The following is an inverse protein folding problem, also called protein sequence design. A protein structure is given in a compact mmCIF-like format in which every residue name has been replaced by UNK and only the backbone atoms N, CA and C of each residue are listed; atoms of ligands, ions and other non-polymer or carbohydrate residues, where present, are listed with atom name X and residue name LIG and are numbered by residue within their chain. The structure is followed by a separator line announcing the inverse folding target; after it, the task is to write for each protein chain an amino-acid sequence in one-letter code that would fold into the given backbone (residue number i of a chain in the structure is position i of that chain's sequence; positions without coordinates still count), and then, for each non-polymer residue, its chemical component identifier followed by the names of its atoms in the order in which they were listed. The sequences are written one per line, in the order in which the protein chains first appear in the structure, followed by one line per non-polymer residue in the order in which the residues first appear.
data_IF_311225709615
#
_entry.id   IF_311225709615
#
_cell.length_a   1.000
_cell.length_b   1.000
_cell.length_c   1.000
_cell.angle_alpha   90.00
_cell.angle_beta   90.00
_cell.angle_gamma   90.00
#
_symmetry.space_group_name_H-M   'P 1'
#
loop_
_entity.id
_entity.type
_entity.pdbx_description
1 polymer ?
#
# COMPACT_ATOMS: atom_id res chain seq x y z
N UNK A 1 48.96 8.74 -6.44
CA UNK A 1 48.13 8.09 -7.52
C UNK A 1 48.47 6.82 -7.07
N UNK A 2 47.17 6.74 -6.39
CA UNK A 2 47.21 5.07 -5.79
C UNK A 2 45.48 4.68 -5.68
N UNK A 3 44.78 4.03 -6.39
CA UNK A 3 43.58 3.59 -7.03
C UNK A 3 43.35 2.35 -6.20
N UNK A 4 42.98 2.01 -4.90
CA UNK A 4 42.34 0.99 -4.55
C UNK A 4 40.87 0.99 -4.33
N UNK A 5 40.31 1.11 -5.79
CA UNK A 5 38.99 0.14 -5.78
C UNK A 5 38.76 -1.37 -4.97
N UNK A 6 37.74 -1.11 -4.13
CA UNK A 6 37.13 -2.13 -3.63
C UNK A 6 35.66 -2.12 -4.16
N UNK A 7 35.83 -3.74 -4.75
CA UNK A 7 34.84 -4.61 -5.34
C UNK A 7 33.58 -4.35 -3.87
N UNK A 8 32.33 -3.85 -4.07
CA UNK A 8 31.35 -3.76 -2.80
C UNK A 8 30.96 -5.25 -3.53
N UNK A 9 31.28 -6.90 -2.85
CA UNK A 9 30.67 -7.85 -3.27
C UNK A 9 29.22 -7.56 -2.79
N UNK A 10 28.07 -7.61 -3.76
CA UNK A 10 26.82 -7.27 -3.73
C UNK A 10 26.67 -9.25 -2.70
N UNK A 11 25.69 -8.66 -1.77
CA UNK A 11 25.93 -10.06 -0.76
C UNK A 11 24.31 -10.44 -1.21
N UNK A 12 24.73 -11.89 -1.97
CA UNK A 12 23.53 -12.67 -2.87
C UNK A 12 22.44 -12.67 -1.76
N UNK A 13 21.72 -11.80 -1.31
CA UNK A 13 20.31 -11.99 -0.62
C UNK A 13 19.13 -12.81 -1.12
N UNK A 14 18.92 -14.38 -1.14
CA UNK A 14 18.01 -14.73 -1.02
C UNK A 14 16.64 -13.95 -0.90
N UNK A 15 16.06 -13.37 -1.86
CA UNK A 15 14.91 -12.58 -1.92
C UNK A 15 13.84 -13.86 -1.90
N UNK A 16 13.12 -13.99 -0.12
CA UNK A 16 12.39 -14.70 0.04
C UNK A 16 11.07 -13.99 0.14
N UNK A 17 10.07 -13.54 -0.94
CA UNK A 17 9.04 -12.96 -1.23
C UNK A 17 8.07 -13.43 -0.78
N UNK A 18 7.37 -13.00 0.39
CA UNK A 18 6.21 -13.89 0.60
C UNK A 18 4.12 -12.95 0.36
N UNK A 19 3.52 -13.39 -0.34
CA UNK A 19 2.59 -13.09 -0.78
C UNK A 19 1.50 -13.10 0.21
N UNK A 20 1.06 -12.61 1.33
CA UNK A 20 -0.28 -12.82 1.88
C UNK A 20 -1.59 -11.95 1.81
N UNK A 21 -2.70 -12.86 1.69
CA UNK A 21 -4.23 -12.70 1.46
C UNK A 21 -4.28 -12.23 3.16
N UNK A 22 -4.79 -10.75 3.39
CA UNK A 22 -5.35 -10.47 4.64
C UNK A 22 -6.75 -9.69 4.09
N UNK A 23 -7.84 -11.18 4.47
CA UNK A 23 -9.00 -10.41 4.81
C UNK A 23 -9.29 -10.60 6.28
N UNK A 24 -9.49 -9.02 6.79
CA UNK A 24 -9.35 -8.39 7.76
C UNK A 24 -10.23 -9.08 8.80
N UNK A 25 -9.79 -10.05 9.29
CA UNK A 25 -10.40 -10.56 10.94
C UNK A 25 -8.73 -10.46 11.52
N UNK A 26 -8.11 -9.55 11.27
CA UNK A 26 -6.37 -9.98 11.47
C UNK A 26 -6.13 -8.45 12.86
N UNK A 27 -6.79 -7.90 13.77
CA UNK A 27 -6.85 -7.12 14.71
C UNK A 27 -5.15 -6.75 14.66
N UNK A 28 -4.36 -7.36 14.67
CA UNK A 28 -2.65 -7.16 15.30
C UNK A 28 -2.27 -6.37 14.21
N UNK A 29 -2.93 -6.04 13.26
CA UNK A 29 -1.97 -5.27 12.34
C UNK A 29 -2.43 -4.44 11.94
N UNK A 30 -3.62 -4.04 11.93
CA UNK A 30 -4.42 -2.62 11.91
C UNK A 30 -5.53 -2.80 12.97
N UNK A 31 -4.67 -1.98 14.04
CA UNK A 31 -5.26 -1.51 15.54
C UNK A 31 -6.67 -0.61 15.15
N UNK A 32 -5.71 0.71 14.32
CA UNK A 32 -6.65 2.16 13.83
C UNK A 32 -7.77 2.00 13.23
N UNK A 33 -8.31 0.54 12.52
CA UNK A 33 -9.40 0.96 11.84
C UNK A 33 -10.79 1.92 11.95
N UNK A 34 -11.08 2.35 11.33
CA UNK A 34 -12.59 2.92 11.83
C UNK A 34 -13.47 1.61 12.92
N UNK A 35 -14.64 2.23 13.48
CA UNK A 35 -15.57 1.43 14.38
C UNK A 35 -16.56 1.09 12.67
N UNK A 36 -16.64 -0.49 11.96
CA UNK A 36 -17.44 -0.98 11.05
C UNK A 36 -16.81 -0.91 10.05
N UNK A 37 -15.81 -0.08 9.81
CA UNK A 37 -14.83 -0.46 8.64
C UNK A 37 -14.38 -2.04 8.45
N UNK A 38 -14.50 -2.32 7.00
CA UNK A 38 -13.63 -3.59 6.62
C UNK A 38 -12.86 -3.82 5.84
N UNK A 39 -11.93 -4.20 5.74
CA UNK A 39 -10.90 -4.37 5.26
C UNK A 39 -10.53 -5.28 4.42
N UNK A 40 -10.36 -5.95 3.40
CA UNK A 40 -9.79 -6.84 2.04
C UNK A 40 -8.33 -6.26 1.43
N UNK A 41 -7.13 -6.94 1.82
CA UNK A 41 -5.61 -6.86 0.74
C UNK A 41 -5.06 -7.88 0.71
N UNK A 42 -4.10 -7.74 -0.26
CA UNK A 42 -2.93 -8.03 -0.71
C UNK A 42 -1.80 -7.47 0.00
N UNK A 43 -0.61 -8.27 0.96
CA UNK A 43 0.49 -7.96 1.39
C UNK A 43 1.53 -8.54 0.58
N UNK A 44 2.35 -8.07 -0.14
CA UNK A 44 3.81 -8.51 -0.20
C UNK A 44 4.60 -7.59 0.04
N UNK A 45 5.73 -8.65 0.37
CA UNK A 45 7.26 -7.77 0.84
C UNK A 45 8.55 -8.73 0.09
N UNK A 46 9.44 -8.04 -0.31
CA UNK A 46 10.66 -8.00 -0.28
C UNK A 46 11.73 -7.05 -0.04
N UNK A 47 13.03 -7.83 -0.28
CA UNK A 47 13.79 -6.90 0.07
C UNK A 47 14.02 -5.92 -0.66
N UNK A 48 13.93 -4.61 0.86
CA UNK A 48 13.77 -3.01 0.39
C UNK A 48 12.36 -2.98 -0.30
N UNK A 49 11.24 -4.11 0.04
CA UNK A 49 10.17 -3.12 -1.20
C UNK A 49 8.94 -3.79 0.19
N UNK A 50 8.13 -2.76 -0.30
CA UNK A 50 6.61 -3.22 0.38
C UNK A 50 5.34 -2.66 -0.09
N UNK A 51 4.69 -4.12 -0.32
CA UNK A 51 3.39 -3.48 -0.81
C UNK A 51 1.39 -4.05 -0.48
N UNK A 52 1.10 -3.17 -0.26
CA UNK A 52 -0.64 -3.02 -0.43
C UNK A 52 -1.21 -2.85 -0.93
N UNK A 53 -2.46 -3.90 -1.43
CA UNK A 53 -3.18 -3.23 -2.40
C UNK A 53 -4.55 -4.25 -2.11
N UNK A 54 -5.65 -3.38 -2.01
CA UNK A 54 -7.53 -3.88 -1.97
C UNK A 54 -7.79 -2.53 -1.70
N UNK A 55 -8.92 -3.11 -0.90
CA UNK A 55 -10.31 -2.14 -0.94
C UNK A 55 -10.67 -2.24 0.89
N UNK A 56 -10.97 -1.22 0.98
CA UNK A 56 -11.38 -0.67 2.90
C UNK A 56 -13.01 -0.38 1.98
N UNK A 57 -14.01 -0.87 3.07
CA UNK A 57 -15.12 -0.25 3.49
C UNK A 57 -14.80 0.73 4.56
N UNK A 58 -15.39 2.00 4.38
CA UNK A 58 -15.26 2.74 5.08
C UNK A 58 -16.36 3.33 6.19
N UNK A 59 -16.50 3.77 7.87
CA UNK A 59 -17.25 3.30 8.62
C UNK A 59 -18.31 4.12 7.98
N UNK A 60 -18.59 4.73 6.72
CA UNK A 60 -20.24 5.33 6.45
C UNK A 60 -20.62 4.29 4.97
N UNK A 61 -19.79 3.53 5.36
CA UNK A 61 -19.71 2.39 4.20
C UNK A 61 -19.62 2.55 2.50
N UNK A 62 -18.81 3.77 2.29
CA UNK A 62 -18.37 3.78 0.94
C UNK A 62 -16.73 2.58 0.95
N UNK A 63 -16.92 2.30 -0.31
CA UNK A 63 -16.19 1.28 -1.06
C UNK A 63 -14.08 2.57 -1.06
N UNK A 64 -13.43 1.84 -0.94
CA UNK A 64 -12.55 2.41 -1.61
C UNK A 64 -11.76 1.87 -1.67
N UNK A 65 -10.98 1.74 -2.83
CA UNK A 65 -9.72 0.54 -3.76
C UNK A 65 -8.50 1.80 -3.31
N UNK A 66 -7.27 0.69 -2.78
CA UNK A 66 -5.97 1.60 -3.35
C UNK A 66 -5.05 0.59 -3.03
N UNK A 67 -3.93 0.63 -3.73
CA UNK A 67 -2.89 0.48 -4.07
C UNK A 67 -1.54 1.14 -3.75
N UNK A 68 -0.64 0.85 -2.26
CA UNK A 68 0.39 0.89 -2.03
C UNK A 68 1.35 0.73 -2.06
N UNK A 69 2.79 0.63 -2.96
CA UNK A 69 3.97 0.10 -3.04
C UNK A 69 5.26 1.19 -2.64
N UNK A 70 5.75 0.61 -1.76
CA UNK A 70 6.72 1.42 -1.24
C UNK A 70 8.11 0.40 -1.37
N UNK A 71 9.20 1.59 -2.18
CA UNK A 71 10.18 0.94 -2.80
C UNK A 71 11.68 1.84 -1.92
N UNK A 72 12.92 0.82 -2.13
CA UNK A 72 14.34 1.59 -1.69
C UNK A 72 14.31 1.90 -0.02
N UNK A 73 13.30 1.32 0.61
CA UNK A 73 12.51 1.64 2.11
C UNK A 73 14.01 1.38 2.77
N UNK A 74 14.75 2.35 3.16
CA UNK A 74 15.87 2.78 4.12
C UNK A 74 15.75 2.46 5.27
N UNK A 75 14.58 3.01 6.03
CA UNK A 75 14.30 2.19 7.52
C UNK A 75 13.84 1.24 7.54
N UNK A 76 13.70 0.26 6.54
CA UNK A 76 13.21 -1.35 6.62
C UNK A 76 12.04 -1.19 6.53
N UNK A 77 11.93 -2.79 6.39
CA UNK A 77 10.22 -2.93 5.73
C UNK A 77 9.10 -2.77 7.27
N UNK A 78 9.35 -2.37 8.55
CA UNK A 78 9.04 -2.06 9.36
C UNK A 78 8.41 -1.02 9.56
N UNK A 79 9.41 0.06 8.72
CA UNK A 79 8.69 1.85 8.59
C UNK A 79 7.76 1.94 7.60
N UNK A 80 7.81 1.09 6.32
CA UNK A 80 6.84 1.14 5.28
C UNK A 80 5.70 0.90 6.11
N UNK A 81 5.61 -0.52 6.53
CA UNK A 81 4.18 -0.98 7.11
C UNK A 81 3.42 -0.42 8.04
N UNK A 82 4.37 0.29 9.15
CA UNK A 82 3.49 1.56 9.78
C UNK A 82 2.87 2.58 8.76
N UNK A 83 3.75 3.03 7.74
CA UNK A 83 3.02 3.91 7.22
C UNK A 83 1.53 2.83 6.70
N UNK A 84 1.94 1.67 5.77
CA UNK A 84 0.87 0.87 5.05
C UNK A 84 -0.83 1.47 6.21
N UNK A 85 -0.14 1.34 7.20
CA UNK A 85 -1.27 0.58 8.30
C UNK A 85 -1.82 2.25 8.84
N UNK A 86 -1.01 3.09 8.84
CA UNK A 86 -1.60 4.24 8.98
C UNK A 86 -2.44 5.09 8.10
N UNK A 87 -1.86 5.01 6.66
CA UNK A 87 -2.90 5.20 5.26
C UNK A 87 -4.06 4.64 5.52
N UNK A 88 -4.24 3.42 5.64
CA UNK A 88 -5.36 2.37 5.77
C UNK A 88 -6.30 2.70 6.59
N UNK A 89 -5.89 3.08 8.44
CA UNK A 89 -6.35 3.74 9.20
C UNK A 89 -7.36 5.28 8.85
N UNK A 90 -6.30 6.01 7.69
CA UNK A 90 -6.74 7.29 7.39
C UNK A 90 -8.00 6.91 6.56
N UNK A 91 -7.98 5.77 5.51
CA UNK A 91 -8.55 5.60 4.38
C UNK A 91 -9.95 5.04 5.18
N UNK A 92 -10.29 4.33 6.39
CA UNK A 92 -11.23 3.62 6.85
C UNK A 92 -11.77 4.72 7.52
N UNK A 93 -11.68 5.73 8.39
CA UNK A 93 -12.11 6.88 8.51
C UNK A 93 -12.58 8.32 7.21
N UNK A 94 -12.40 7.73 6.25
CA UNK A 94 -12.44 8.72 4.96
C UNK A 94 -14.28 8.89 4.94
N UNK A 95 -14.61 10.22 5.26
CA UNK A 95 -15.97 10.38 4.99
C UNK A 95 -15.81 11.41 3.32
N UNK A 96 -16.74 11.28 2.20
CA UNK A 96 -16.93 11.79 0.88
C UNK A 96 -17.16 13.02 1.55
N UNK A 97 -16.64 14.60 1.68
CA UNK A 97 -17.32 15.61 1.71
C UNK A 97 -18.42 16.04 0.63
N UNK A 98 -19.58 16.46 1.03
CA UNK A 98 -20.66 16.75 -0.03
C UNK A 98 -20.05 17.30 -1.41
N UNK A 99 -20.09 16.50 -2.82
CA UNK A 99 -19.67 17.13 -3.64
C UNK A 99 -21.10 17.56 -4.10
N UNK A 100 -20.77 18.78 -4.14
CA UNK A 100 -21.83 19.75 -5.24
C UNK A 100 -22.18 19.06 -6.46
N UNK A 101 -22.51 18.42 -6.88
CA UNK A 101 -22.32 17.37 -8.25
C UNK A 101 -21.64 17.95 -9.52
N UNK A 102 -20.43 17.08 -9.68
CA UNK A 102 -20.12 17.25 -10.56
C UNK A 102 -19.16 15.62 -10.65
N UNK A 103 -19.47 14.43 -11.42
CA UNK A 103 -18.90 12.95 -11.07
C UNK A 103 -18.11 13.55 -12.48
N UNK A 104 -17.01 13.24 -11.92
CA UNK A 104 -15.19 12.94 -13.28
C UNK A 104 -16.08 11.83 -14.20
N UNK A 105 -16.78 12.64 -15.26
CA UNK A 105 -17.31 11.38 -16.14
C UNK A 105 -16.36 10.39 -16.35
N UNK A 106 -16.54 9.25 -16.93
CA UNK A 106 -16.03 8.27 -16.66
C UNK A 106 -14.80 8.83 -18.14
N UNK A 107 -13.51 8.81 -17.93
CA UNK A 107 -12.34 8.65 -18.62
C UNK A 107 -12.40 7.41 -19.46
N UNK A 108 -13.21 7.55 -21.22
CA UNK A 108 -12.99 6.98 -21.96
C UNK A 108 -11.37 6.76 -21.94
N UNK A 109 -10.77 5.65 -22.36
CA UNK A 109 -9.51 5.14 -23.04
C UNK A 109 -9.20 6.09 -24.33
N UNK A 110 -8.73 7.12 -24.54
CA UNK A 110 -8.28 7.84 -25.30
C UNK A 110 -7.27 7.30 -26.21
N UNK A 111 -7.93 6.36 -27.18
CA UNK A 111 -6.78 5.24 -27.90
C UNK A 111 -6.25 6.42 -29.13
N UNK A 112 -4.69 6.11 -28.90
CA UNK A 112 -4.15 6.97 -29.93
C UNK A 112 -3.98 6.24 -30.99
N UNK A 113 -4.03 6.49 -32.58
CA UNK A 113 -4.01 5.37 -33.41
C UNK A 113 -2.77 5.75 -34.08
N UNK A 114 -2.14 4.70 -34.06
CA UNK A 114 -0.65 4.49 -35.22
C UNK A 114 -0.14 5.65 -35.92
#
# INVERSE_FOLDING_TARGET
MDAGGGRRGYSRSLVRGRIRVIAAQSRRRFPDLGPEASLRAKSGTLTNVSALSGYVTSAEGERIVFSILSNGNRGGVASARAAEEAIVGALSRYRRGAESGTAPGGATPRMIPR
#
